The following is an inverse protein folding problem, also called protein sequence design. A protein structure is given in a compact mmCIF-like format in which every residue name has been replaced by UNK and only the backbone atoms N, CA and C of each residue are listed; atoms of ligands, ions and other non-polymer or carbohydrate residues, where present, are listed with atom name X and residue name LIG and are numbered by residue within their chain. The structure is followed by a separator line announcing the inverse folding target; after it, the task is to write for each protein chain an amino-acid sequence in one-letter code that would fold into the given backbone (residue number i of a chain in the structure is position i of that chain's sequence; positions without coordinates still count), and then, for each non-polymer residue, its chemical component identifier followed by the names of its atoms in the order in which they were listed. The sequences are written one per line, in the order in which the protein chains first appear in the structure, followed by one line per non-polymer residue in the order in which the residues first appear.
data_IF_501285184387
#
_entry.id   IF_501285184387
#
_cell.length_a   1.000
_cell.length_b   1.000
_cell.length_c   1.000
_cell.angle_alpha   90.00
_cell.angle_beta   90.00
_cell.angle_gamma   90.00
#
_symmetry.space_group_name_H-M   'P 1'
#
loop_
_entity.id
_entity.type
_entity.pdbx_description
1 polymer ?
#
# COMPACT_ATOMS: atom_id res chain seq x y z
N UNK A 1 -0.04 -18.17 12.58
CA UNK A 1 0.30 -17.19 12.02
C UNK A 1 0.72 -15.87 11.93
N UNK A 2 1.24 -15.20 12.25
CA UNK A 2 1.41 -13.61 13.32
C UNK A 2 1.55 -12.61 11.87
N UNK A 3 0.95 -11.46 11.82
CA UNK A 3 0.90 -9.70 11.35
C UNK A 3 1.96 -9.54 11.45
N UNK A 4 2.76 -8.47 10.50
CA UNK A 4 3.88 -7.97 11.01
C UNK A 4 3.78 -6.88 12.07
N UNK A 5 4.88 -6.43 12.38
CA UNK A 5 4.48 -4.76 13.14
C UNK A 5 4.22 -3.79 12.51
N UNK A 6 3.02 -2.91 12.38
CA UNK A 6 2.92 -2.21 11.88
C UNK A 6 3.88 -0.75 11.44
N UNK A 7 4.38 -0.23 10.81
CA UNK A 7 5.79 1.21 10.86
C UNK A 7 5.26 1.44 9.94
N UNK A 8 5.46 3.12 9.79
CA UNK A 8 5.83 3.64 8.65
C UNK A 8 6.59 3.19 7.17
N UNK A 9 6.64 3.04 6.11
CA UNK A 9 7.21 2.91 5.00
C UNK A 9 7.08 0.75 4.83
N UNK A 10 6.38 0.66 5.95
CA UNK A 10 6.06 -1.06 5.85
C UNK A 10 5.00 -1.43 4.51
N UNK A 11 5.34 -2.36 3.51
CA UNK A 11 4.88 -2.46 2.53
C UNK A 11 4.15 -3.64 2.57
N UNK A 12 2.75 -3.53 2.30
CA UNK A 12 1.94 -4.80 2.59
C UNK A 12 0.53 -5.20 1.30
N UNK A 13 0.52 -6.56 1.09
CA UNK A 13 -0.69 -6.70 0.51
C UNK A 13 -2.11 -6.62 0.90
N UNK A 14 -2.89 -5.69 0.39
CA UNK A 14 -4.14 -4.80 1.03
C UNK A 14 -4.76 -5.19 -0.10
N UNK A 15 -6.55 -5.24 0.43
CA UNK A 15 -7.54 -4.88 -0.83
C UNK A 15 -7.79 -3.81 -0.43
N UNK A 16 -7.40 -2.82 -1.23
CA UNK A 16 -7.56 -1.36 -1.11
C UNK A 16 -8.60 -1.16 -1.70
N UNK A 17 -9.55 0.16 -0.87
CA UNK A 17 -10.51 0.91 -1.77
C UNK A 17 -10.32 1.67 -2.13
N UNK A 18 -10.23 2.12 -3.52
CA UNK A 18 -10.30 3.53 -4.17
C UNK A 18 -11.60 4.24 -3.71
N UNK A 19 -11.27 5.35 -4.19
CA UNK A 19 -12.28 6.74 -3.20
C UNK A 19 -13.23 6.77 -4.52
N UNK A 20 -13.30 6.42 -5.64
CA UNK A 20 -14.16 6.05 -6.65
C UNK A 20 -14.85 5.18 -6.44
N UNK A 21 -14.24 3.77 -6.12
CA UNK A 21 -15.15 2.61 -5.60
C UNK A 21 -15.96 3.01 -4.53
N UNK A 22 -15.43 3.29 -3.21
CA UNK A 22 -16.39 4.09 -2.32
C UNK A 22 -17.73 4.63 -2.58
N UNK A 23 -17.34 5.95 -3.78
CA UNK A 23 -18.31 6.54 -3.99
C UNK A 23 -19.34 5.74 -4.93
N UNK A 24 -18.97 4.94 -5.43
CA UNK A 24 -20.04 3.44 -6.27
C UNK A 24 -20.75 3.25 -5.45
N UNK A 25 -20.72 3.31 -3.94
CA UNK A 25 -21.12 2.03 -3.27
C UNK A 25 -20.73 0.78 -2.53
N UNK A 26 -19.08 0.46 -3.18
CA UNK A 26 -18.59 -0.46 -2.56
C UNK A 26 -17.68 -0.62 -1.46
N UNK A 27 -17.94 -2.12 -0.97
CA UNK A 27 -17.28 -1.89 0.33
C UNK A 27 -15.94 -2.50 0.57
N UNK A 28 -15.38 -3.26 -0.98
CA UNK A 28 -14.26 -3.99 -0.96
C UNK A 28 -14.26 -3.38 -2.39
N UNK A 29 -12.38 -3.67 -2.19
CA UNK A 29 -11.90 -3.34 -3.50
C UNK A 29 -11.72 -3.89 -4.13
N UNK A 30 -11.75 -4.07 -5.81
CA UNK A 30 -12.19 -4.82 -7.09
C UNK A 30 -10.50 -6.21 -6.92
N UNK A 31 -9.33 -5.79 -6.30
CA UNK A 31 -8.03 -6.56 -6.32
C UNK A 31 -7.35 -5.94 -5.14
N UNK A 32 -6.49 -7.00 -4.49
CA UNK A 32 -5.33 -6.59 -3.58
C UNK A 32 -4.29 -6.01 -4.41
N UNK A 33 -3.35 -5.19 -3.44
CA UNK A 33 -2.34 -4.83 -4.36
C UNK A 33 -1.36 -4.25 -3.06
N UNK A 34 -0.04 -3.83 -3.41
CA UNK A 34 0.52 -3.53 -2.36
C UNK A 34 0.10 -2.19 -1.91
N UNK A 35 0.44 -1.92 -0.68
CA UNK A 35 0.47 -0.70 -0.34
C UNK A 35 1.28 -0.04 1.17
N UNK A 36 1.77 0.86 0.83
CA UNK A 36 2.66 1.61 1.86
C UNK A 36 1.76 1.96 3.21
N UNK A 37 2.28 1.64 4.56
CA UNK A 37 2.26 2.25 5.21
C UNK A 37 2.94 3.61 5.82
N UNK A 38 1.85 4.69 5.81
CA UNK A 38 2.56 5.81 6.46
C UNK A 38 2.31 6.21 7.29
N UNK A 39 1.23 5.76 8.09
CA UNK A 39 1.05 6.39 9.60
C UNK A 39 0.32 4.94 10.67
N UNK A 40 0.84 5.17 11.48
CA UNK A 40 0.26 3.60 12.53
C UNK A 40 0.33 4.71 13.60
N UNK A 41 -0.96 4.56 14.52
CA UNK A 41 -1.29 5.08 15.38
C UNK A 41 -0.79 3.51 16.69
N UNK A 42 -0.27 3.75 17.81
CA UNK A 42 0.11 2.38 18.28
C UNK A 42 -0.87 2.04 19.39
N UNK A 43 -1.17 3.40 20.11
CA UNK A 43 -2.83 3.36 21.03
C UNK A 43 -3.79 2.39 20.23
N UNK A 44 -4.15 3.59 19.35
CA UNK A 44 -5.40 3.11 18.70
C UNK A 44 -5.56 1.85 17.62
N UNK A 45 -4.18 1.80 17.15
CA UNK A 45 -3.95 0.89 15.90
C UNK A 45 -4.13 1.63 14.50
N UNK A 46 -4.97 2.61 14.90
CA UNK A 46 -5.34 2.87 13.63
C UNK A 46 -3.98 3.35 12.51
N UNK A 47 -4.18 2.72 11.44
CA UNK A 47 -3.37 2.61 10.43
C UNK A 47 -3.91 3.17 8.90
N UNK A 48 -2.80 4.16 8.36
CA UNK A 48 -2.94 4.87 7.45
C UNK A 48 -2.27 4.29 5.99
N UNK A 49 -2.52 3.83 5.00
CA UNK A 49 -2.02 3.14 3.92
C UNK A 49 -2.59 4.03 2.14
N UNK A 50 -1.61 4.09 1.43
CA UNK A 50 -1.59 4.72 0.05
C UNK A 50 -1.06 3.61 -0.72
N UNK A 51 -2.00 3.15 -1.84
CA UNK A 51 -1.24 2.13 -2.51
C UNK A 51 -0.44 2.90 -3.50
N UNK A 52 0.01 1.30 -3.92
CA UNK A 52 1.15 1.18 -5.00
C UNK A 52 0.12 0.76 -6.18
N UNK A 53 0.62 1.00 -7.49
CA UNK A 53 0.09 0.71 -8.66
C UNK A 53 0.48 0.97 -9.92
N UNK A 54 0.31 0.10 -10.99
CA UNK A 54 1.05 0.45 -12.18
C UNK A 54 0.70 1.49 -13.20
N UNK A 55 -0.70 2.07 -13.02
CA UNK A 55 -1.27 3.41 -13.79
C UNK A 55 -0.40 4.50 -13.18
N UNK A 56 0.19 5.12 -14.43
CA UNK A 56 1.10 6.27 -14.26
C UNK A 56 0.15 7.29 -14.11
N UNK A 57 0.52 8.38 -13.39
CA UNK A 57 -0.43 9.18 -12.87
C UNK A 57 -0.46 9.87 -14.25
N UNK A 58 -2.10 10.83 -13.96
CA UNK A 58 -2.32 11.32 -15.17
C UNK A 58 -1.91 12.82 -15.30
N UNK A 59 -2.35 13.42 -16.80
CA UNK A 59 -1.58 14.47 -16.85
C UNK A 59 -2.34 15.59 -15.89
N UNK A 60 -1.79 16.31 -15.53
CA UNK A 60 -1.90 17.73 -13.95
C UNK A 60 -1.62 16.78 -12.91
N UNK A 61 -1.72 15.51 -12.76
CA UNK A 61 -1.43 14.62 -11.30
C UNK A 61 -0.30 14.51 -11.15
N UNK A 62 1.13 14.83 -11.22
CA UNK A 62 2.35 13.99 -11.43
C UNK A 62 2.72 14.19 -9.90
N UNK A 63 2.50 15.57 -9.14
CA UNK A 63 2.23 15.79 -8.06
C UNK A 63 2.14 14.80 -6.79
N UNK A 64 0.95 14.08 -7.45
CA UNK A 64 0.33 13.02 -6.47
C UNK A 64 0.75 11.76 -6.64
N UNK A 65 1.50 11.54 -7.02
CA UNK A 65 2.47 10.22 -7.63
C UNK A 65 3.78 10.14 -7.55
N UNK A 66 4.53 9.01 -7.14
CA UNK A 66 5.96 9.08 -6.61
C UNK A 66 6.27 7.71 -7.59
N UNK A 67 6.93 7.63 -8.33
CA UNK A 67 7.60 6.49 -8.92
C UNK A 67 8.42 5.90 -7.76
N UNK A 68 8.21 4.80 -7.75
CA UNK A 68 8.94 3.41 -6.92
C UNK A 68 10.39 3.45 -7.90
N UNK A 69 11.17 3.15 -7.39
CA UNK A 69 12.42 3.14 -8.49
C UNK A 69 12.45 1.63 -8.38
N UNK A 70 13.22 1.35 -9.45
CA UNK A 70 13.38 -0.12 -10.04
C UNK A 70 14.42 -0.49 -9.10
N UNK A 71 15.25 -0.33 -8.18
CA UNK A 71 15.69 -1.18 -7.02
C UNK A 71 14.99 -1.81 -5.67
N UNK A 72 14.26 -0.17 -5.66
CA UNK A 72 13.32 -0.68 -4.18
C UNK A 72 12.08 -1.78 -4.66
N UNK A 73 11.70 -1.92 -6.15
CA UNK A 73 10.96 -2.70 -6.58
C UNK A 73 11.37 -3.62 -6.30
N UNK A 74 12.80 -4.28 -6.69
CA UNK A 74 13.48 -5.61 -6.85
C UNK A 74 13.74 -6.06 -5.01
N UNK A 75 13.86 -5.28 -4.50
CA UNK A 75 14.00 -5.27 -3.02
C UNK A 75 12.46 -5.73 -2.30
N UNK A 76 11.15 -4.97 -2.79
CA UNK A 76 10.13 -5.15 -2.16
C UNK A 76 9.64 -6.47 -2.48
N UNK A 77 10.49 -6.90 -3.71
CA UNK A 77 9.51 -8.49 -4.60
C UNK A 77 8.38 -7.84 -5.53
N UNK A 78 8.35 -6.59 -5.69
CA UNK A 78 7.07 -6.19 -6.65
C UNK A 78 7.76 -6.54 -7.99
N UNK A 79 6.94 -6.46 -8.93
CA UNK A 79 7.36 -6.75 -10.61
C UNK A 79 8.12 -5.77 -11.29
N UNK A 80 8.72 -6.00 -12.65
CA UNK A 80 9.13 -5.10 -13.08
C UNK A 80 8.86 -4.61 -13.70
N UNK A 81 7.52 -3.81 -14.00
CA UNK A 81 6.41 -2.84 -14.43
C UNK A 81 7.09 -1.71 -13.57
N UNK A 82 6.99 -0.26 -14.09
CA UNK A 82 6.48 0.19 -13.18
C UNK A 82 5.29 0.69 -12.33
N UNK A 83 6.00 1.40 -11.60
CA UNK A 83 4.79 1.51 -9.97
C UNK A 83 5.19 2.60 -9.68
N UNK A 84 3.68 3.19 -9.13
CA UNK A 84 3.76 4.23 -8.38
C UNK A 84 3.15 4.38 -7.26
N UNK A 85 3.69 4.98 -5.99
CA UNK A 85 2.84 5.19 -4.84
C UNK A 85 1.90 6.44 -5.07
N UNK A 86 0.50 6.64 -5.02
CA UNK A 86 -0.42 7.56 -5.20
C UNK A 86 -0.77 7.86 -3.79
N UNK A 87 0.07 9.35 -3.49
CA UNK A 87 -0.17 9.65 -2.42
C UNK A 87 -1.97 10.91 -2.44
N UNK A 88 -2.51 10.63 -3.00
CA UNK A 88 -3.70 11.24 -3.20
C UNK A 88 -4.74 10.49 -2.83
N UNK A 89 -4.49 9.29 -2.76
CA UNK A 89 -5.52 8.07 -2.08
C UNK A 89 -5.21 7.76 -0.84
N UNK A 90 -5.94 7.41 0.05
CA UNK A 90 -5.13 6.84 1.46
C UNK A 90 -6.33 5.45 1.75
N UNK A 91 -6.26 4.77 2.80
CA UNK A 91 -7.16 4.08 3.47
C UNK A 91 -6.74 4.06 4.82
N UNK A 92 -7.89 4.21 5.59
CA UNK A 92 -7.44 3.98 7.12
C UNK A 92 -8.17 2.98 7.77
N UNK A 93 -7.53 2.26 8.50
CA UNK A 93 -8.25 1.13 9.12
C UNK A 93 -7.90 1.00 10.26
N UNK A 94 -7.94 -0.14 11.36
CA UNK A 94 -7.74 -1.03 12.62
C UNK A 94 -7.14 -2.11 11.95
N UNK A 95 -5.64 -1.94 12.67
CA UNK A 95 -4.62 -2.83 12.37
C UNK A 95 -4.65 -4.05 13.57
N UNK A 96 -4.91 -5.65 12.68
CA UNK A 96 -4.51 -5.58 11.34
C UNK A 96 -5.90 -5.06 10.42
N UNK A 97 -6.70 -5.73 10.65
CA UNK A 97 -7.98 -5.15 9.81
C UNK A 97 -8.38 -6.56 9.08
N UNK A 98 -9.35 -6.44 8.55
CA UNK A 98 -9.94 -7.88 7.41
C UNK A 98 -9.30 -7.70 6.28
N UNK A 99 -9.12 -6.61 5.85
CA UNK A 99 -8.16 -6.56 3.91
C UNK A 99 -6.90 -6.72 4.18
N UNK A 100 -6.03 -7.40 5.11
CA UNK A 100 -4.99 -7.35 4.81
C UNK A 100 -4.92 -8.98 4.49
N UNK A 101 -3.87 -8.83 3.50
CA UNK A 101 -3.66 -10.44 2.26
C UNK A 101 -2.42 -10.86 2.95
N UNK A 102 -2.33 -12.28 2.91
CA UNK A 102 -0.95 -12.87 2.37
C UNK A 102 -0.02 -12.63 0.97
N UNK A 103 0.83 -12.87 0.93
CA UNK A 103 1.62 -12.30 -0.09
C UNK A 103 1.21 -13.84 -1.05
N UNK A 104 0.97 -13.47 -2.94
CA UNK A 104 0.42 -14.96 -3.63
C UNK A 104 1.67 -15.93 -3.76
N UNK A 105 3.07 -15.60 -3.54
CA UNK A 105 4.38 -15.93 -3.29
C UNK A 105 4.62 -17.03 -1.83
N UNK A 106 3.82 -16.56 -0.96
CA UNK A 106 4.53 -17.06 0.41
C UNK A 106 3.39 -16.74 1.29
N UNK A 107 1.94 -18.11 1.91
CA UNK A 107 0.83 -17.69 2.37
C UNK A 107 1.08 -17.15 3.81
N UNK A 108 2.19 -17.70 4.23
CA UNK A 108 2.30 -17.23 5.52
C UNK A 108 3.24 -16.09 5.51
N UNK A 109 3.25 -15.32 4.58
CA UNK A 109 3.43 -13.67 4.72
C UNK A 109 2.56 -12.60 4.49
N UNK A 110 2.62 -11.59 4.75
CA UNK A 110 1.58 -10.12 4.88
C UNK A 110 2.98 -9.08 4.26
N UNK A 111 4.31 -8.99 4.69
CA UNK A 111 4.82 -7.97 3.57
C UNK A 111 5.43 -8.20 2.69
N UNK A 112 5.44 -7.06 1.88
CA UNK A 112 6.59 -7.13 0.63
C UNK A 112 8.00 -6.57 1.30
N UNK A 113 8.15 -5.63 2.32
CA UNK A 113 9.14 -5.25 2.69
C UNK A 113 8.73 -4.18 3.35
N UNK A 114 9.72 -3.20 3.53
CA UNK A 114 10.06 -1.38 3.80
C UNK A 114 9.86 -0.69 2.95
N UNK A 115 9.86 0.54 2.39
CA UNK A 115 10.51 1.53 1.65
C UNK A 115 10.85 2.75 2.49
N UNK A 116 11.12 3.19 1.99
CA UNK A 116 11.93 4.68 2.35
C UNK A 116 10.76 5.87 2.80
N UNK A 117 9.58 5.84 2.60
CA UNK A 117 8.90 6.74 2.54
C UNK A 117 9.00 8.25 3.59
N UNK A 118 9.27 7.52 4.67
CA UNK A 118 9.76 8.33 5.44
C UNK A 118 11.20 9.42 5.54
N UNK A 119 11.73 8.94 5.09
CA UNK A 119 13.54 9.18 5.04
C UNK A 119 13.88 10.04 4.06
N UNK A 120 12.70 9.80 2.78
CA UNK A 120 13.79 10.47 1.41
C UNK A 120 12.26 10.53 0.49
N UNK A 121 11.26 10.49 0.85
CA UNK A 121 10.26 11.08 0.11
C UNK A 121 9.34 11.89 0.78
#
# INVERSE_FOLDING_TARGET
MSYPTPVAGLVIRYNYLWDKEKSEGFAVGSKDRPCAVVVYHSRTSDTIVVPITHSPPERGEEDLSIEVPAELRGQLGLDDDANWIRVSEVNRFEWPGIHLRALPSDPSRYRYGWSRLNSSI
#
